data_IF_161945400788
#
_entry.id   IF_161945400788
#
_cell.length_a   1.000
_cell.length_b   1.000
_cell.length_c   1.000
_cell.angle_alpha   90.00
_cell.angle_beta   90.00
_cell.angle_gamma   90.00
#
_symmetry.space_group_name_H-M   'P 1'
#
loop_
_entity.id
_entity.type
_entity.pdbx_description
1 polymer ?
#
# COMPACT_ATOMS: atom_id res chain seq x y z
N UNK A 1 -5.36 1.31 -23.87
CA UNK A 1 -4.80 0.81 -24.75
C UNK A 1 -5.58 -0.87 -24.71
N UNK A 2 -6.15 -1.70 -25.68
CA UNK A 2 -6.68 -2.88 -25.46
C UNK A 2 -6.02 -3.83 -25.74
N UNK A 3 -6.51 -4.65 -24.77
CA UNK A 3 -5.74 -6.31 -24.54
C UNK A 3 -6.54 -7.42 -24.80
N UNK A 4 -6.34 -8.52 -24.85
CA UNK A 4 -7.03 -9.50 -24.97
C UNK A 4 -7.12 -9.98 -23.47
N UNK A 5 -8.40 -10.48 -22.97
CA UNK A 5 -8.63 -10.85 -21.62
C UNK A 5 -7.75 -11.92 -20.90
N UNK A 6 -7.33 -13.03 -21.86
CA UNK A 6 -6.41 -14.10 -21.68
C UNK A 6 -4.65 -13.30 -21.42
N UNK A 7 -4.69 -12.22 -21.32
CA UNK A 7 -3.53 -11.62 -21.09
C UNK A 7 -3.27 -10.51 -19.58
N UNK A 8 -4.18 -10.74 -19.14
CA UNK A 8 -4.51 -10.33 -17.82
C UNK A 8 -3.65 -11.17 -17.09
N UNK A 9 -3.44 -10.19 -16.04
CA UNK A 9 -2.47 -10.80 -15.09
C UNK A 9 -2.55 -9.74 -13.55
N UNK A 10 -1.95 -10.73 -12.48
CA UNK A 10 -2.06 -9.97 -11.58
C UNK A 10 -1.43 -8.89 -11.58
N UNK A 11 -1.73 -7.54 -10.83
CA UNK A 11 -1.73 -6.41 -10.35
C UNK A 11 -1.48 -5.44 -11.74
N UNK A 12 -2.29 -6.11 -12.95
CA UNK A 12 -2.87 -5.23 -13.98
C UNK A 12 -3.92 -4.68 -13.49
N UNK A 13 -4.23 -2.63 -13.81
CA UNK A 13 -5.58 -2.04 -14.15
C UNK A 13 -6.14 -2.13 -15.29
N UNK A 14 -7.12 -2.51 -15.38
CA UNK A 14 -7.78 -2.56 -16.55
C UNK A 14 -9.03 -1.81 -16.59
N UNK A 15 -10.16 -1.24 -17.07
CA UNK A 15 -10.88 -0.36 -17.22
C UNK A 15 -12.00 -1.08 -17.27
N UNK A 16 -12.89 -1.22 -15.96
CA UNK A 16 -14.05 -2.02 -15.82
C UNK A 16 -15.17 -1.42 -15.51
N UNK A 17 -16.14 -1.04 -16.81
CA UNK A 17 -17.85 -0.15 -16.71
C UNK A 17 -17.27 1.26 -16.16
N UNK A 18 -16.05 1.64 -16.91
CA UNK A 18 -15.75 2.96 -16.39
C UNK A 18 -14.82 3.04 -15.32
N UNK A 19 -14.76 2.13 -14.81
CA UNK A 19 -13.42 2.30 -13.41
C UNK A 19 -12.53 1.70 -13.30
N UNK A 20 -11.28 2.17 -13.12
CA UNK A 20 -10.32 1.71 -12.93
C UNK A 20 -10.25 0.38 -11.98
N UNK A 21 -9.64 -0.68 -12.31
CA UNK A 21 -10.43 -2.15 -11.49
C UNK A 21 -8.81 -2.41 -10.94
N UNK A 22 -8.08 -3.13 -10.16
CA UNK A 22 -7.08 -3.36 -10.47
C UNK A 22 -7.10 -5.67 -9.83
N UNK A 23 -6.49 -5.90 -10.62
CA UNK A 23 -6.41 -7.67 -10.72
C UNK A 23 -5.53 -8.05 -9.61
N UNK A 24 -6.20 -8.37 -8.36
CA UNK A 24 -5.73 -9.45 -7.32
C UNK A 24 -5.76 -10.98 -7.27
N UNK A 25 -6.23 -11.43 -8.05
CA UNK A 25 -6.22 -12.81 -8.82
C UNK A 25 -7.03 -13.05 -9.98
N UNK A 26 -6.35 -14.11 -10.83
CA UNK A 26 -7.03 -14.38 -12.13
C UNK A 26 -6.57 -16.12 -12.48
N UNK A 27 -7.84 -16.69 -13.05
CA UNK A 27 -7.62 -17.94 -13.08
C UNK A 27 -8.02 -18.08 -14.56
N UNK A 28 -6.94 -18.89 -15.64
CA UNK A 28 -7.10 -19.27 -17.18
C UNK A 28 -7.68 -20.44 -16.97
N UNK A 29 -9.03 -20.92 -17.08
CA UNK A 29 -9.48 -22.31 -17.73
C UNK A 29 -9.59 -22.56 -19.02
N UNK A 30 -9.19 -23.73 -19.34
CA UNK A 30 -9.70 -24.50 -20.72
C UNK A 30 -9.85 -25.82 -20.13
N UNK A 31 -11.08 -26.14 -20.36
CA UNK A 31 -12.01 -26.74 -20.37
C UNK A 31 -11.51 -28.02 -21.63
N UNK A 32 -11.54 -29.04 -21.48
CA UNK A 32 -11.31 -29.65 -23.01
C UNK A 32 -12.42 -30.27 -23.88
N UNK A 33 -13.61 -29.92 -23.42
CA UNK A 33 -14.49 -29.46 -24.79
C UNK A 33 -15.28 -28.18 -24.24
N UNK A 34 -14.76 -26.93 -23.99
CA UNK A 34 -15.98 -25.67 -23.60
C UNK A 34 -14.87 -24.89 -24.38
N UNK A 35 -15.01 -23.59 -24.45
CA UNK A 35 -14.85 -22.68 -24.40
C UNK A 35 -13.84 -22.09 -23.09
N UNK A 36 -12.45 -21.48 -23.47
CA UNK A 36 -12.41 -21.24 -22.73
C UNK A 36 -12.54 -19.66 -21.80
N UNK A 37 -11.94 -19.59 -20.42
CA UNK A 37 -12.68 -18.47 -20.10
C UNK A 37 -11.73 -17.81 -18.76
N UNK A 38 -11.39 -16.44 -18.44
CA UNK A 38 -10.65 -16.00 -17.55
C UNK A 38 -11.36 -15.85 -16.43
N UNK A 39 -11.69 -16.16 -14.81
CA UNK A 39 -11.91 -15.33 -13.56
C UNK A 39 -10.72 -14.68 -13.58
N UNK A 40 -11.57 -13.61 -13.26
CA UNK A 40 -10.91 -12.32 -12.63
C UNK A 40 -11.50 -11.39 -11.14
N UNK A 41 -10.74 -11.46 -10.10
CA UNK A 41 -11.19 -11.36 -9.39
C UNK A 41 -9.99 -9.89 -8.82
N UNK A 42 -11.29 -8.70 -8.92
CA UNK A 42 -10.74 -7.42 -8.74
C UNK A 42 -10.96 -6.23 -8.21
N UNK A 43 -10.06 -5.12 -7.89
CA UNK A 43 -10.42 -4.16 -6.69
C UNK A 43 -10.94 -3.38 -7.21
N UNK A 44 -12.16 -2.66 -7.88
CA UNK A 44 -12.47 -1.21 -8.12
C UNK A 44 -11.88 -0.47 -7.13
N UNK A 45 -10.65 0.67 -7.99
CA UNK A 45 -9.70 1.87 -6.98
C UNK A 45 -10.53 3.17 -6.79
N UNK A 46 -12.10 3.57 -7.02
CA UNK A 46 -12.87 4.48 -6.82
C UNK A 46 -13.62 4.01 -5.17
N UNK A 47 -14.18 3.05 -5.48
CA UNK A 47 -15.49 2.03 -4.46
C UNK A 47 -14.66 1.70 -3.51
N UNK A 48 -13.74 1.16 -4.09
CA UNK A 48 -12.18 0.26 -2.78
C UNK A 48 -13.16 -1.57 -2.85
N UNK A 49 -14.30 -1.58 -3.96
CA UNK A 49 -15.05 -2.71 -3.37
C UNK A 49 -14.22 -3.83 -4.28
N UNK A 50 -14.31 -4.98 -4.02
CA UNK A 50 -13.72 -6.45 -4.49
C UNK A 50 -14.67 -6.89 -5.31
N UNK A 51 -15.06 -7.33 -6.04
CA UNK A 51 -15.51 -8.70 -6.71
C UNK A 51 -14.99 -8.89 -7.93
N UNK A 52 -15.72 -10.17 -8.46
CA UNK A 52 -15.24 -11.60 -9.33
C UNK A 52 -16.09 -11.06 -10.96
N UNK A 53 -15.14 -11.28 -12.11
CA UNK A 53 -15.63 -11.12 -12.96
C UNK A 53 -14.89 -12.46 -14.07
N UNK A 54 -16.05 -13.07 -14.85
CA UNK A 54 -15.71 -14.34 -15.68
C UNK A 54 -15.35 -13.58 -17.24
N UNK A 55 -14.58 -13.33 -17.80
CA UNK A 55 -14.49 -12.75 -18.94
C UNK A 55 -14.58 -14.17 -20.31
N UNK A 56 -14.77 -13.80 -21.36
CA UNK A 56 -14.38 -15.27 -22.12
C UNK A 56 -12.90 -14.67 -22.92
N UNK A 57 -12.33 -15.87 -23.44
CA UNK A 57 -11.13 -15.71 -24.10
C UNK A 57 -10.94 -14.71 -24.93
N UNK A 58 -12.18 -14.99 -25.94
CA UNK A 58 -11.85 -13.62 -26.58
C UNK A 58 -12.15 -12.26 -26.63
N UNK A 59 -12.88 -12.20 -25.24
CA UNK A 59 -12.71 -10.67 -25.36
C UNK A 59 -11.89 -9.99 -25.26
N UNK A 60 -12.08 -8.45 -25.12
CA UNK A 60 -11.17 -7.34 -24.74
C UNK A 60 -11.34 -6.82 -23.86
N UNK A 61 -10.04 -6.11 -22.83
CA UNK A 61 -10.33 -5.23 -22.02
C UNK A 61 -9.52 -4.12 -21.99
N UNK A 62 -9.70 -3.06 -21.67
CA UNK A 62 -8.85 -2.11 -21.31
C UNK A 62 -8.01 -1.87 -20.70
N UNK A 63 -7.26 -1.68 -20.84
CA UNK A 63 -5.56 -1.17 -20.02
C UNK A 63 -5.58 0.32 -19.51
N UNK A 64 -6.00 0.62 -17.75
CA UNK A 64 -6.42 1.72 -17.63
C UNK A 64 -5.03 2.33 -17.86
N UNK A 65 -5.23 4.06 -18.17
CA UNK A 65 -3.92 4.42 -17.91
C UNK A 65 -3.33 5.16 -16.99
N UNK A 66 -2.24 4.50 -16.27
CA UNK A 66 -2.22 5.33 -14.68
C UNK A 66 -0.72 5.80 -15.05
N UNK A 67 -0.38 7.23 -13.71
CA UNK A 67 1.09 8.03 -13.82
C UNK A 67 0.76 7.47 -12.61
N UNK A 68 2.35 7.43 -12.09
CA UNK A 68 2.59 7.52 -10.90
C UNK A 68 3.93 8.62 -10.44
N UNK A 69 3.17 9.19 -9.58
CA UNK A 69 3.87 10.54 -9.31
C UNK A 69 4.72 10.53 -7.85
N UNK A 70 5.56 11.12 -7.67
CA UNK A 70 6.24 10.96 -5.94
C UNK A 70 5.90 12.26 -5.20
N UNK A 71 5.63 12.13 -4.59
CA UNK A 71 5.12 13.16 -3.41
C UNK A 71 6.01 12.98 -2.19
N UNK A 72 6.03 14.45 -1.41
CA UNK A 72 6.48 14.68 -0.64
C UNK A 72 5.41 15.11 0.54
N UNK A 73 5.23 14.54 1.51
CA UNK A 73 4.63 14.93 2.74
C UNK A 73 4.99 15.99 3.82
N UNK A 74 3.97 16.89 3.68
CA UNK A 74 4.36 18.73 3.99
C UNK A 74 3.92 17.95 5.47
N UNK A 75 2.55 18.46 5.74
CA UNK A 75 1.71 18.18 7.22
C UNK A 75 0.17 17.94 6.89
N UNK A 76 -0.13 17.56 8.32
CA UNK A 76 -1.72 17.18 8.30
C UNK A 76 -2.13 18.81 8.63
N UNK A 77 -3.73 19.24 8.73
CA UNK A 77 -3.98 20.05 9.03
C UNK A 77 -5.32 19.48 9.86
N UNK A 78 -5.42 18.19 10.26
CA UNK A 78 -6.53 17.53 10.94
C UNK A 78 -7.50 16.77 10.37
N UNK A 79 -7.74 17.69 8.99
CA UNK A 79 -8.59 16.23 8.37
C UNK A 79 -7.74 16.40 6.79
N UNK A 80 -6.99 16.58 6.12
CA UNK A 80 -6.36 16.71 5.41
C UNK A 80 -4.97 16.49 5.74
N UNK A 81 -4.60 15.45 4.26
CA UNK A 81 -2.46 15.54 4.50
C UNK A 81 -2.09 15.94 3.53
N UNK A 82 -1.58 16.99 3.69
CA UNK A 82 -0.87 18.02 2.48
C UNK A 82 0.41 17.46 1.81
N UNK A 83 0.38 17.39 0.54
CA UNK A 83 1.97 17.17 0.14
C UNK A 83 2.62 17.91 -1.58
N UNK A 84 3.29 17.90 -1.81
CA UNK A 84 3.93 18.53 -2.90
C UNK A 84 4.68 17.64 -3.65
N UNK A 85 4.08 17.28 -5.14
CA UNK A 85 4.73 17.02 -5.85
C UNK A 85 6.14 17.31 -6.59
N UNK A 86 6.70 16.67 -6.39
CA UNK A 86 8.24 16.53 -6.50
C UNK A 86 9.10 17.00 -8.03
N UNK A 87 8.07 16.63 -9.38
CA UNK A 87 8.48 16.73 -10.30
C UNK A 87 8.04 18.29 -10.91
N UNK A 88 6.96 18.37 -10.42
CA UNK A 88 6.44 20.06 -10.79
C UNK A 88 5.80 21.33 -9.75
N UNK A 89 6.20 20.68 -8.38
CA UNK A 89 6.36 21.50 -7.14
C UNK A 89 4.56 22.10 -6.96
N UNK A 90 3.32 21.09 -7.23
CA UNK A 90 2.46 21.81 -7.61
C UNK A 90 1.56 20.86 -6.00
N UNK A 91 0.77 21.27 -5.18
CA UNK A 91 0.42 21.38 -3.85
C UNK A 91 -0.67 20.48 -4.47
N UNK A 92 -0.90 19.20 -3.27
CA UNK A 92 -2.09 18.54 -3.74
C UNK A 92 -2.21 17.96 -2.20
N UNK A 93 -3.77 17.51 -1.75
CA UNK A 93 -4.51 16.98 -0.35
C UNK A 93 -4.59 15.61 -0.63
N UNK A 94 -4.51 15.24 -0.08
CA UNK A 94 -5.21 13.88 0.17
C UNK A 94 -5.80 13.41 1.45
N UNK A 95 -6.88 12.74 1.44
CA UNK A 95 -7.48 12.44 2.57
C UNK A 95 -7.57 10.99 3.59
N UNK A 96 -8.05 10.61 4.13
CA UNK A 96 -7.65 9.21 4.63
C UNK A 96 -8.18 7.78 3.80
N UNK A 97 -9.29 8.79 2.70
CA UNK A 97 -9.93 7.86 1.92
C UNK A 97 -8.47 7.19 0.84
N UNK A 98 -7.66 8.20 0.68
CA UNK A 98 -7.03 7.23 -0.43
C UNK A 98 -5.37 7.02 0.13
N UNK A 99 -5.37 7.38 1.54
CA UNK A 99 -4.09 6.77 2.40
C UNK A 99 -4.62 5.96 2.97
N UNK A 100 -5.71 5.38 3.68
CA UNK A 100 -6.11 4.04 4.33
C UNK A 100 -5.00 4.33 5.57
N UNK A 101 -4.91 3.16 6.14
CA UNK A 101 -4.24 2.28 7.06
C UNK A 101 -2.52 3.46 7.05
N UNK A 102 -2.29 3.99 5.92
CA UNK A 102 -0.90 4.29 5.63
C UNK A 102 -0.59 5.74 6.38
N UNK A 103 -1.95 6.36 6.76
CA UNK A 103 -2.00 7.89 7.42
C UNK A 103 -1.08 8.27 8.97
N UNK A 104 -0.95 6.95 9.34
CA UNK A 104 -0.27 6.90 10.61
C UNK A 104 1.06 6.78 10.40
N UNK A 105 1.31 6.47 9.49
CA UNK A 105 3.03 6.27 8.97
C UNK A 105 3.59 6.90 8.52
N UNK A 106 3.22 8.51 8.06
CA UNK A 106 3.64 9.28 7.35
C UNK A 106 3.95 10.28 8.38
N UNK A 107 5.60 10.61 7.83
CA UNK A 107 6.37 11.42 8.89
C UNK A 107 6.96 12.78 7.65
N UNK A 108 7.18 13.84 8.37
CA UNK A 108 7.32 15.20 7.95
C UNK A 108 8.21 14.99 6.86
N UNK A 109 8.31 15.51 5.46
CA UNK A 109 9.39 15.18 4.32
C UNK A 109 9.56 13.89 3.89
N UNK A 110 8.59 12.75 3.91
CA UNK A 110 8.63 11.63 4.04
C UNK A 110 8.32 11.92 2.31
N UNK A 111 8.67 11.03 1.26
CA UNK A 111 8.23 10.88 0.10
C UNK A 111 7.73 9.26 -0.37
N UNK A 112 6.32 9.56 -0.92
CA UNK A 112 5.61 8.37 -0.94
C UNK A 112 5.54 8.43 -2.74
N UNK A 113 5.35 7.40 -3.06
CA UNK A 113 4.38 6.99 -4.33
C UNK A 113 2.72 7.07 -4.80
N UNK A 114 2.68 7.87 -5.02
CA UNK A 114 1.14 7.91 -5.55
C UNK A 114 0.56 7.82 -6.90
N UNK A 115 -0.19 6.68 -7.10
CA UNK A 115 -1.44 6.66 -8.86
C UNK A 115 -1.98 7.27 -8.73
N UNK A 116 -2.47 7.87 -9.70
CA UNK A 116 -3.39 8.68 -10.68
C UNK A 116 -4.02 8.06 -11.97
N UNK A 117 -5.36 7.91 -12.35
CA UNK A 117 -5.89 8.04 -13.12
C UNK A 117 -7.06 8.73 -13.46
N UNK A 118 -7.18 9.84 -14.55
CA UNK A 118 -7.13 10.80 -15.22
C UNK A 118 -7.14 11.63 -14.55
N UNK A 119 -5.94 12.05 -13.77
CA UNK A 119 -5.37 13.01 -12.93
C UNK A 119 -5.94 13.12 -11.49
N UNK A 120 -6.88 12.16 -10.96
CA UNK A 120 -7.08 11.84 -9.85
C UNK A 120 -6.20 10.52 -9.31
N UNK A 121 -5.98 11.15 -7.90
CA UNK A 121 -5.04 9.97 -7.16
C UNK A 121 -6.22 9.23 -6.82
N UNK A 122 -5.48 7.67 -6.82
CA UNK A 122 -6.59 6.41 -6.14
C UNK A 122 -5.61 5.77 -5.62
N UNK A 123 -5.05 5.74 -5.24
CA UNK A 123 -3.50 5.06 -4.14
C UNK A 123 -2.52 5.42 -3.87
N UNK A 124 -1.98 5.23 -3.08
CA UNK A 124 -0.22 5.52 -2.05
C UNK A 124 0.29 4.73 -2.20
N UNK A 125 1.85 4.32 -2.62
CA UNK A 125 2.51 3.25 -1.88
C UNK A 125 3.24 4.13 -0.82
N UNK A 126 3.45 3.65 0.42
CA UNK A 126 4.47 3.97 1.56
C UNK A 126 5.80 3.20 1.19
N UNK A 127 6.91 3.47 1.15
CA UNK A 127 8.09 3.33 1.18
C UNK A 127 8.03 1.98 2.05
N UNK A 128 9.49 0.66 1.50
CA UNK A 128 9.47 -0.56 2.12
C UNK A 128 9.74 -0.27 3.51
N UNK A 129 10.30 0.61 3.78
CA UNK A 129 10.79 0.60 5.38
C UNK A 129 11.05 2.29 5.85
N UNK A 130 10.94 2.56 6.98
CA UNK A 130 11.00 3.52 8.01
C UNK A 130 11.75 3.79 8.89
N UNK A 131 12.69 4.14 9.30
CA UNK A 131 13.03 4.33 10.49
C UNK A 131 12.47 5.69 11.44
N UNK A 132 11.92 5.44 12.98
CA UNK A 132 11.33 5.65 13.64
C UNK A 132 12.83 4.88 15.41
N UNK A 133 12.36 6.31 16.13
CA UNK A 133 12.34 6.60 16.95
C UNK A 133 11.12 5.10 18.23
N UNK A 134 11.62 4.41 19.31
CA UNK A 134 10.69 3.90 19.93
C UNK A 134 11.16 5.23 21.10
N UNK A 135 9.59 5.03 21.51
CA UNK A 135 9.35 6.49 22.58
C UNK A 135 9.34 5.59 23.63
N UNK A 136 7.88 4.72 23.68
CA UNK A 136 7.63 4.01 24.82
C UNK A 136 8.14 2.49 24.51
N UNK A 137 8.01 1.86 25.27
CA UNK A 137 8.29 0.42 25.51
C UNK A 137 8.65 -0.32 26.47
N UNK A 138 8.07 -1.54 26.93
CA UNK A 138 8.29 -1.90 28.86
C UNK A 138 9.98 -2.38 28.60
N UNK A 139 10.49 -1.84 29.49
CA UNK A 139 12.39 -2.41 30.13
C UNK A 139 12.31 -4.02 29.97
N UNK A 140 13.67 -3.90 29.43
CA UNK A 140 14.03 -5.63 29.45
C UNK A 140 14.93 -6.03 30.65
N UNK A 141 13.86 -7.22 30.74
CA UNK A 141 14.01 -7.76 32.52
C UNK A 141 14.85 -8.58 32.40
N UNK A 142 15.93 -8.64 32.89
CA UNK A 142 17.07 -9.49 33.23
C UNK A 142 16.70 -11.35 33.83
N UNK A 143 16.96 -12.05 32.94
CA UNK A 143 16.74 -13.29 32.60
C UNK A 143 15.47 -13.79 32.03
N UNK A 144 15.25 -13.10 31.09
CA UNK A 144 14.01 -13.64 29.73
C UNK A 144 14.73 -14.27 28.86
N UNK A 145 14.52 -15.55 28.84
CA UNK A 145 15.16 -16.15 27.73
C UNK A 145 15.12 -15.52 26.30
N UNK A 146 16.47 -15.71 25.71
CA UNK A 146 16.77 -14.51 24.43
C UNK A 146 15.74 -15.03 23.00
N UNK A 147 14.57 -16.41 23.03
CA UNK A 147 14.45 -16.89 22.06
C UNK A 147 13.04 -16.45 21.36
N UNK A 148 12.47 -16.16 21.94
CA UNK A 148 10.90 -15.80 21.90
C UNK A 148 10.24 -14.87 21.79
N UNK A 149 10.34 -13.96 22.77
CA UNK A 149 9.78 -12.91 23.71
C UNK A 149 9.55 -11.51 22.55
N UNK A 150 8.67 -10.91 22.18
CA UNK A 150 8.58 -9.83 21.50
C UNK A 150 7.41 -9.43 22.85
N UNK A 151 7.17 -7.44 22.50
CA UNK A 151 7.08 -6.86 23.58
C UNK A 151 6.71 -5.38 22.71
N UNK A 152 5.20 -4.89 22.80
CA UNK A 152 4.92 -3.72 22.30
C UNK A 152 6.17 -2.84 22.62
N UNK A 153 6.02 -1.71 21.44
CA UNK A 153 6.71 -0.59 21.55
C UNK A 153 5.85 0.58 20.59
N UNK A 154 5.84 1.58 21.17
CA UNK A 154 5.16 3.30 20.34
C UNK A 154 6.46 3.47 19.72
N UNK A 155 6.36 3.67 18.33
CA UNK A 155 7.35 4.76 17.77
C UNK A 155 6.48 5.73 17.98
N UNK A 156 7.23 7.08 17.32
CA UNK A 156 7.76 8.45 17.32
C UNK A 156 6.49 9.31 16.78
N UNK A 157 5.98 8.04 15.43
CA UNK A 157 4.56 8.55 14.59
C UNK A 157 3.63 7.92 15.88
N UNK A 158 3.42 7.68 17.06
CA UNK A 158 2.36 7.42 17.39
C UNK A 158 1.57 5.29 17.09
N UNK A 159 2.54 4.89 16.47
CA UNK A 159 2.14 3.54 15.59
C UNK A 159 3.08 2.28 16.86
N UNK A 160 2.17 1.56 17.45
CA UNK A 160 2.64 0.93 18.07
C UNK A 160 3.18 -0.63 17.30
N UNK A 161 4.03 -1.55 17.51
CA UNK A 161 4.63 -2.79 16.75
C UNK A 161 5.54 -3.77 17.69
N UNK A 162 5.26 -4.91 17.38
CA UNK A 162 5.96 -6.20 18.32
C UNK A 162 7.00 -5.90 18.10
N UNK A 163 8.16 -5.79 18.91
CA UNK A 163 9.87 -5.68 18.56
C UNK A 163 10.05 -6.83 19.68
N UNK A 164 11.66 -6.87 19.22
CA UNK A 164 12.17 -8.62 20.01
C UNK A 164 12.69 -7.46 21.34
N UNK A 165 12.69 -8.08 22.74
CA UNK A 165 13.02 -8.08 23.88
C UNK A 165 14.03 -7.33 24.18
N UNK A 166 14.97 -7.63 23.53
CA UNK A 166 16.43 -6.69 23.70
C UNK A 166 16.20 -4.91 23.22
N UNK A 167 14.99 -4.37 22.53
CA UNK A 167 14.89 -3.00 21.87
C UNK A 167 14.43 -2.41 23.21
N UNK A 168 14.75 -0.90 23.01
CA UNK A 168 15.10 -0.06 24.58
C UNK A 168 14.38 1.31 23.79
N UNK A 169 13.65 2.14 24.84
CA UNK A 169 13.11 3.33 24.76
C UNK A 169 14.54 3.85 23.85
N UNK A 170 14.36 4.81 23.05
CA UNK A 170 15.40 6.04 22.46
C UNK A 170 16.18 5.14 21.07
N UNK A 171 16.01 3.80 21.37
CA UNK A 171 16.17 2.79 20.04
C UNK A 171 16.06 3.30 18.94
N UNK A 172 16.11 3.31 17.56
CA UNK A 172 15.99 3.57 16.26
C UNK A 172 15.46 2.13 15.77
N UNK A 173 14.81 2.07 15.06
CA UNK A 173 13.96 0.70 14.75
C UNK A 173 13.92 1.02 12.88
N UNK A 174 13.97 0.16 12.07
CA UNK A 174 13.13 -0.04 11.00
C UNK A 174 12.27 -0.45 10.50
N UNK A 175 11.24 -0.67 10.21
CA UNK A 175 9.36 -1.09 10.30
C UNK A 175 9.40 -1.04 8.81
N UNK A 176 8.72 -2.00 8.33
CA UNK A 176 7.47 -2.33 7.49
C UNK A 176 6.82 -1.58 7.65
N UNK A 177 5.91 -0.50 6.94
CA UNK A 177 4.96 0.76 7.02
C UNK A 177 3.68 -0.15 6.26
N UNK A 178 4.03 -0.85 5.47
CA UNK A 178 2.90 -1.48 4.59
C UNK A 178 2.13 -2.60 5.48
N UNK A 179 3.13 -3.26 6.06
CA UNK A 179 2.78 -4.61 7.29
C UNK A 179 2.56 -4.09 8.76
N UNK A 180 3.14 -3.16 8.88
CA UNK A 180 3.16 -2.74 10.15
C UNK A 180 4.36 -3.64 11.58
N UNK A 181 5.13 -3.98 10.64
CA UNK A 181 6.22 -4.98 11.04
C UNK A 181 7.40 -4.21 11.76
N UNK A 182 7.76 -4.88 12.53
CA UNK A 182 9.68 -4.31 13.03
C UNK A 182 10.27 -5.71 12.08
N UNK A 183 11.16 -4.86 11.12
CA UNK A 183 12.66 -5.37 10.38
C UNK A 183 13.46 -5.71 11.37
N UNK A 184 14.62 -4.38 11.48
CA UNK A 184 15.41 -4.68 12.56
C UNK A 184 15.95 -3.21 12.99
N UNK A 185 17.06 -3.41 13.88
CA UNK A 185 17.48 -2.26 14.55
C UNK A 185 18.64 -1.38 13.83
N UNK A 186 18.00 -0.18 13.72
CA UNK A 186 18.80 0.81 13.12
C UNK A 186 19.96 1.27 13.46
N UNK A 187 21.05 1.52 12.92
CA UNK A 187 22.41 1.97 13.40
C UNK A 187 22.22 3.31 13.86
#
# INVERSE_FOLDING_TARGET
MAMPATQIRKGNVIVFNGDPCRVVEFHHHTPGNLRAFVQAKMRNLRSGSTFEHRFRAADTVEKADMETHELQYLYSDGHHFHFMNNANFEMLMLGEEELGDGAQWLVENMVIMAEFYEGRPIGVALPASLELEVTETEPTMAGATKSALTKPAKLSNGAVVQVPAFINQGDMVRVDPREGKYLERAK
#
